data_IF_852674636358
#
_entry.id   IF_852674636358
#
_cell.length_a   1.000
_cell.length_b   1.000
_cell.length_c   1.000
_cell.angle_alpha   90.00
_cell.angle_beta   90.00
_cell.angle_gamma   90.00
#
_symmetry.space_group_name_H-M   'P 1'
#
loop_
_entity.id
_entity.type
_entity.pdbx_description
1 polymer ?
#
# COMPACT_ATOMS: atom_id res chain seq x y z
N UNK A 1 -6.43 2.83 16.03
CA UNK A 1 -7.53 2.47 14.66
C UNK A 1 -6.59 0.73 13.73
N UNK A 2 -6.94 -0.27 14.27
CA UNK A 2 -6.79 -1.13 13.44
C UNK A 2 -7.86 -2.64 12.73
N UNK A 3 -8.90 -2.12 13.11
CA UNK A 3 -10.59 -2.87 12.70
C UNK A 3 -10.79 -2.65 11.37
N UNK A 4 -10.58 -1.05 10.82
CA UNK A 4 -10.90 -0.33 9.66
C UNK A 4 -9.60 -0.15 9.09
N UNK A 5 -9.85 -0.31 7.44
CA UNK A 5 -8.51 0.27 6.77
C UNK A 5 -8.20 1.61 6.90
N UNK A 6 -7.19 2.32 6.71
CA UNK A 6 -7.00 3.30 6.81
C UNK A 6 -7.22 4.02 5.45
N UNK A 7 -7.58 5.66 4.76
CA UNK A 7 -8.07 6.19 3.79
C UNK A 7 -6.53 6.77 3.30
N UNK A 8 -5.98 6.19 2.28
CA UNK A 8 -4.76 7.04 1.44
C UNK A 8 -5.42 7.77 0.56
N UNK A 9 -5.13 9.12 0.43
CA UNK A 9 -5.08 9.88 -0.66
C UNK A 9 -3.83 10.49 -1.13
N UNK A 10 -3.91 10.71 -2.65
CA UNK A 10 -2.36 11.06 -3.51
C UNK A 10 -2.96 12.75 -2.93
N UNK A 11 -1.69 13.75 -2.58
CA UNK A 11 -2.07 15.23 -2.90
C UNK A 11 -1.46 15.65 -3.57
N UNK A 12 -0.43 14.91 -4.14
CA UNK A 12 -0.10 15.24 -5.27
C UNK A 12 -0.93 14.93 -6.42
N UNK A 13 -1.01 15.56 -7.67
CA UNK A 13 -1.69 15.33 -8.91
C UNK A 13 -0.61 14.25 -9.90
N UNK A 14 -1.30 13.65 -10.06
CA UNK A 14 -0.67 12.26 -10.80
C UNK A 14 -2.30 11.90 -11.89
N UNK A 15 -1.47 11.91 -13.19
CA UNK A 15 -2.45 10.82 -14.30
C UNK A 15 -1.94 9.65 -13.82
N UNK A 16 -2.43 8.51 -13.55
CA UNK A 16 -2.78 7.63 -13.49
C UNK A 16 -3.66 6.89 -13.17
N UNK A 17 -4.26 5.56 -14.19
CA UNK A 17 -5.99 4.94 -14.61
C UNK A 17 -6.01 4.14 -13.01
N UNK A 18 -5.69 4.32 -12.05
CA UNK A 18 -6.47 4.01 -10.90
C UNK A 18 -6.23 4.63 -9.64
N UNK A 19 -5.73 6.01 -10.18
CA UNK A 19 -5.89 6.82 -9.72
C UNK A 19 -6.98 8.00 -9.81
N UNK A 20 -7.86 8.63 -9.13
CA UNK A 20 -9.18 9.41 -9.80
C UNK A 20 -8.56 10.72 -9.45
N UNK A 21 -9.06 11.55 -9.87
CA UNK A 21 -8.90 13.42 -10.05
C UNK A 21 -8.77 14.11 -8.53
N UNK A 22 -9.34 12.92 -7.64
CA UNK A 22 -9.13 13.65 -6.23
C UNK A 22 -8.45 13.12 -5.63
N UNK A 23 -7.91 12.20 -6.24
CA UNK A 23 -6.17 11.53 -5.70
C UNK A 23 -6.78 10.25 -4.86
N UNK A 24 -8.08 9.77 -4.82
CA UNK A 24 -8.29 8.49 -4.08
C UNK A 24 -7.28 7.10 -5.35
N UNK A 25 -7.19 6.25 -4.67
CA UNK A 25 -6.28 5.25 -5.27
C UNK A 25 -7.00 4.08 -4.89
N UNK A 26 -7.35 3.17 -5.75
CA UNK A 26 -7.70 2.04 -5.73
C UNK A 26 -6.58 0.79 -5.07
N UNK A 27 -6.56 0.87 -3.82
CA UNK A 27 -5.41 -0.27 -3.30
C UNK A 27 -6.12 -1.52 -2.90
N UNK A 28 -6.14 -2.72 -3.16
CA UNK A 28 -6.69 -4.09 -2.91
C UNK A 28 -6.30 -3.77 -0.98
N UNK A 29 -4.82 -3.55 -0.92
CA UNK A 29 -4.55 -3.56 1.18
C UNK A 29 -5.15 -2.82 1.42
N UNK A 30 -6.12 -1.54 1.20
CA UNK A 30 -7.04 -0.95 2.16
C UNK A 30 -8.63 -1.26 1.59
N UNK A 31 -8.48 -2.06 1.07
CA UNK A 31 -10.14 -2.43 0.64
C UNK A 31 -10.58 -3.52 2.02
N UNK A 32 -11.89 -3.22 2.26
CA UNK A 32 -12.55 -4.09 3.86
C UNK A 32 -12.33 -5.19 3.67
N UNK A 33 -12.46 -5.61 2.16
CA UNK A 33 -12.13 -7.28 1.80
C UNK A 33 -11.14 -7.95 2.18
N UNK A 34 -9.93 -7.05 2.07
CA UNK A 34 -8.77 -7.69 2.14
C UNK A 34 -7.94 -7.29 3.21
N UNK A 35 -8.35 -6.14 4.12
CA UNK A 35 -7.96 -5.71 5.21
C UNK A 35 -7.73 -6.76 6.28
N UNK A 36 -6.43 -6.55 7.03
CA UNK A 36 -6.26 -7.65 8.11
C UNK A 36 -5.57 -6.66 9.13
N UNK A 37 -5.77 -6.62 10.32
CA UNK A 37 -5.28 -5.87 11.45
C UNK A 37 -3.69 -5.17 11.90
N UNK A 38 -3.59 -6.55 11.16
CA UNK A 38 -1.98 -6.37 11.58
C UNK A 38 -1.09 -5.59 9.95
N UNK A 39 -1.79 -5.36 9.32
CA UNK A 39 -1.38 -4.26 8.46
C UNK A 39 -0.81 -3.03 8.69
N UNK A 40 0.41 -2.58 8.65
CA UNK A 40 1.05 -1.44 9.21
C UNK A 40 1.68 -1.00 7.93
N UNK A 41 1.14 0.72 7.80
CA UNK A 41 2.36 1.46 6.66
C UNK A 41 3.70 1.67 7.37
N UNK A 42 4.27 1.60 6.49
CA UNK A 42 5.83 2.20 6.86
C UNK A 42 6.36 2.86 5.67
N UNK A 43 7.12 3.85 6.44
CA UNK A 43 7.43 4.94 5.58
C UNK A 43 8.56 4.54 5.10
N UNK A 44 9.03 3.89 3.78
CA UNK A 44 10.30 3.84 3.30
C UNK A 44 11.70 4.62 3.38
N UNK A 45 11.27 5.32 4.90
CA UNK A 45 12.74 6.29 4.84
C UNK A 45 14.14 4.90 5.01
N UNK A 46 14.67 5.40 4.14
CA UNK A 46 16.15 4.99 4.05
C UNK A 46 16.82 4.38 4.85
N UNK A 47 16.43 2.79 4.29
CA UNK A 47 16.86 1.55 4.84
C UNK A 47 18.57 1.99 4.42
N UNK A 48 19.61 2.29 4.64
CA UNK A 48 20.63 1.95 4.56
C UNK A 48 20.93 0.63 4.70
N UNK A 49 21.67 0.03 3.54
CA UNK A 49 22.16 -1.24 3.05
C UNK A 49 21.72 -2.57 4.03
N UNK A 50 20.94 -3.47 3.70
CA UNK A 50 21.13 -4.82 4.43
C UNK A 50 20.05 -5.30 5.18
N UNK A 51 19.71 -6.34 4.66
CA UNK A 51 18.61 -7.66 4.74
C UNK A 51 17.17 -7.42 4.65
N UNK A 52 16.31 -7.83 3.59
CA UNK A 52 16.26 -9.15 3.85
C UNK A 52 15.20 -9.20 2.88
N UNK A 53 16.17 -10.60 2.15
CA UNK A 53 15.27 -11.59 1.30
C UNK A 53 13.69 -11.79 1.05
N UNK A 54 12.79 -11.55 0.02
CA UNK A 54 11.05 -12.41 0.08
C UNK A 54 11.76 -12.81 -1.21
N UNK A 55 12.23 -13.77 -1.48
CA UNK A 55 11.69 -14.71 -2.48
C UNK A 55 10.31 -15.15 -2.19
N UNK A 56 9.24 -14.55 -3.02
CA UNK A 56 7.99 -15.83 -3.15
C UNK A 56 8.29 -15.90 -4.75
N UNK A 57 8.09 -17.40 -4.96
CA UNK A 57 8.28 -18.30 -6.24
C UNK A 57 7.72 -18.21 -6.63
N UNK A 58 7.50 -17.81 -8.08
CA UNK A 58 6.43 -17.95 -9.00
C UNK A 58 6.42 -19.60 -10.06
N UNK A 59 5.46 -20.37 -9.22
CA UNK A 59 5.43 -21.64 -9.93
C UNK A 59 5.13 -21.21 -11.92
N UNK A 60 6.15 -22.23 -12.37
CA UNK A 60 5.56 -22.18 -14.19
C UNK A 60 4.97 -22.52 -14.78
#
# INVERSE_FOLDING_TARGET
HPLVPPRATLRTSIYHPSVDPDGHVCQPLTSAQHWVPTTRAVQGGHLGDGDRTQREGVPA
#
